data_IF_958164678804
#
_entry.id   IF_958164678804
#
_cell.length_a   1.000
_cell.length_b   1.000
_cell.length_c   1.000
_cell.angle_alpha   90.00
_cell.angle_beta   90.00
_cell.angle_gamma   90.00
#
_symmetry.space_group_name_H-M   'P 1'
#
loop_
_entity.id
_entity.type
_entity.pdbx_description
1 polymer ?
#
# COMPACT_ATOMS: atom_id res chain seq x y z
N UNK A 1 -30.73 51.76 0.39
CA UNK A 1 -30.66 52.92 -0.46
C UNK A 1 -29.70 53.08 -1.48
N UNK A 2 -30.23 53.24 -2.47
CA UNK A 2 -29.09 52.99 -4.38
C UNK A 2 -28.66 52.13 -4.74
N UNK A 3 -29.29 51.33 -5.77
CA UNK A 3 -28.82 50.73 -6.75
C UNK A 3 -27.47 51.46 -7.52
N UNK A 4 -26.97 50.61 -8.29
CA UNK A 4 -26.73 51.83 -9.64
C UNK A 4 -25.87 50.39 -10.71
N UNK A 5 -27.05 50.54 -11.86
CA UNK A 5 -27.33 49.24 -12.72
C UNK A 5 -26.07 50.35 -13.44
N UNK A 6 -25.17 49.57 -14.02
CA UNK A 6 -24.70 49.86 -15.67
C UNK A 6 -24.32 49.08 -16.48
N UNK A 7 -25.21 48.62 -17.37
CA UNK A 7 -25.34 48.62 -18.79
C UNK A 7 -23.90 48.51 -19.74
N UNK A 8 -24.54 47.52 -20.76
CA UNK A 8 -23.76 46.91 -21.66
C UNK A 8 -22.88 47.59 -22.72
N UNK A 9 -22.33 46.77 -23.11
CA UNK A 9 -22.23 47.11 -24.84
C UNK A 9 -21.06 46.19 -25.67
N UNK A 10 -22.52 45.65 -27.07
CA UNK A 10 -21.38 44.67 -27.69
C UNK A 10 -21.06 45.36 -28.67
N UNK A 11 -20.16 44.47 -29.09
CA UNK A 11 -19.60 45.23 -30.52
C UNK A 11 -18.90 43.67 -31.07
N UNK A 12 -20.04 43.31 -31.88
CA UNK A 12 -20.16 42.74 -33.25
C UNK A 12 -19.10 43.51 -34.21
N UNK A 13 -17.95 42.48 -34.64
CA UNK A 13 -17.46 43.04 -35.72
C UNK A 13 -17.07 42.00 -36.93
N UNK A 14 -18.17 41.75 -37.39
CA UNK A 14 -18.07 40.69 -38.86
C UNK A 14 -16.91 41.28 -39.93
N UNK A 15 -15.94 40.01 -40.46
CA UNK A 15 -15.23 40.22 -41.56
C UNK A 15 -15.09 39.40 -42.50
N UNK A 16 -15.47 40.03 -43.59
CA UNK A 16 -16.28 39.13 -45.06
C UNK A 16 -15.22 38.21 -45.30
N UNK A 17 -15.28 37.02 -45.79
CA UNK A 17 -15.01 36.28 -47.58
C UNK A 17 -13.78 36.99 -47.97
N UNK A 18 -12.41 36.32 -48.38
CA UNK A 18 -11.74 36.60 -49.80
C UNK A 18 -11.60 34.92 -50.14
N UNK A 19 -12.13 33.81 -50.82
CA UNK A 19 -11.61 32.74 -51.24
C UNK A 19 -10.39 33.29 -52.68
N UNK A 20 -9.45 32.52 -52.50
CA UNK A 20 -8.60 32.11 -53.88
C UNK A 20 -8.13 31.27 -53.76
N UNK A 21 -8.50 30.83 -54.78
CA UNK A 21 -7.95 28.99 -55.43
C UNK A 21 -6.74 29.39 -56.17
N UNK A 22 -5.67 28.24 -56.14
CA UNK A 22 -4.85 28.41 -57.12
C UNK A 22 -4.10 26.99 -56.61
N UNK A 23 -4.05 25.81 -57.55
CA UNK A 23 -3.84 24.57 -57.08
C UNK A 23 -2.14 24.78 -57.34
N UNK A 24 -1.93 23.43 -57.12
CA UNK A 24 -0.68 22.55 -57.58
C UNK A 24 0.12 21.66 -56.89
N UNK A 25 0.33 20.66 -56.46
CA UNK A 25 1.41 19.82 -56.42
C UNK A 25 1.16 18.79 -55.02
N UNK A 26 1.01 17.79 -55.10
CA UNK A 26 1.86 17.08 -54.13
C UNK A 26 2.93 17.06 -53.82
N UNK A 27 3.45 17.71 -52.11
CA UNK A 27 4.40 16.81 -51.64
C UNK A 27 4.09 16.32 -50.47
N UNK A 28 4.38 14.59 -50.81
CA UNK A 28 3.57 13.98 -49.15
C UNK A 28 4.74 13.74 -48.19
N UNK A 29 4.62 14.75 -47.50
CA UNK A 29 5.38 15.16 -46.15
C UNK A 29 4.70 13.88 -45.18
N UNK A 30 5.04 13.07 -44.89
CA UNK A 30 4.96 12.26 -43.66
C UNK A 30 5.19 13.25 -42.54
N UNK A 31 3.68 13.90 -42.05
CA UNK A 31 4.23 13.86 -40.42
C UNK A 31 4.26 12.67 -39.42
N UNK A 32 5.80 12.18 -39.61
CA UNK A 32 6.07 11.20 -38.12
C UNK A 32 5.24 12.17 -37.25
N UNK A 33 3.72 11.79 -36.95
CA UNK A 33 3.51 12.32 -35.28
C UNK A 33 4.33 10.85 -34.43
N UNK A 34 5.16 11.54 -33.69
CA UNK A 34 5.81 10.95 -32.44
C UNK A 34 4.82 10.64 -31.86
N UNK A 35 4.54 9.41 -31.94
CA UNK A 35 3.64 8.97 -30.80
C UNK A 35 4.93 8.53 -29.23
N UNK A 36 4.32 9.75 -28.50
CA UNK A 36 5.18 9.59 -27.17
C UNK A 36 4.38 8.45 -26.66
N UNK A 37 5.20 7.34 -26.93
CA UNK A 37 5.01 5.89 -25.97
C UNK A 37 4.90 6.25 -24.18
N UNK A 38 4.17 7.04 -23.94
CA UNK A 38 3.66 7.02 -22.80
C UNK A 38 3.58 5.39 -22.12
N UNK A 39 4.00 5.09 -21.36
CA UNK A 39 3.70 3.47 -21.21
C UNK A 39 2.51 3.55 -19.93
N UNK A 40 2.00 2.68 -19.81
CA UNK A 40 0.29 2.65 -19.30
C UNK A 40 1.01 2.37 -17.47
N UNK A 41 0.38 3.26 -16.79
CA UNK A 41 0.48 3.07 -15.43
C UNK A 41 0.48 2.02 -14.49
N UNK A 42 0.97 1.32 -13.98
CA UNK A 42 0.86 0.32 -13.05
C UNK A 42 0.34 1.07 -11.19
N UNK A 43 -0.49 1.29 -11.05
CA UNK A 43 -1.02 2.15 -9.32
C UNK A 43 -1.50 1.26 -8.67
N UNK A 44 -0.03 1.50 -7.37
CA UNK A 44 -0.09 0.54 -6.47
C UNK A 44 -0.19 1.88 -5.28
N UNK A 45 -1.42 1.05 -4.34
CA UNK A 45 -2.05 1.56 -3.33
C UNK A 45 -1.03 0.93 -2.17
N UNK A 46 -0.82 1.70 -1.14
CA UNK A 46 0.11 1.22 0.47
C UNK A 46 0.06 1.85 1.23
N UNK A 47 0.68 1.39 2.30
CA UNK A 47 0.62 2.30 3.40
C UNK A 47 2.10 2.72 3.88
N UNK A 48 2.76 3.44 3.48
CA UNK A 48 4.58 3.50 3.64
C UNK A 48 5.28 3.60 5.11
N UNK A 49 4.48 2.87 6.09
CA UNK A 49 5.15 3.29 7.46
C UNK A 49 5.11 1.55 8.27
N UNK A 50 5.07 0.64 7.27
CA UNK A 50 5.58 -0.83 7.29
C UNK A 50 7.07 -1.13 7.20
N UNK A 51 7.88 -0.53 7.73
CA UNK A 51 9.69 -1.36 7.36
C UNK A 51 9.44 -2.71 8.15
N UNK A 52 10.50 -3.68 7.12
CA UNK A 52 11.05 -3.29 5.86
C UNK A 52 10.61 -3.17 4.19
N UNK A 53 8.76 -3.29 4.54
CA UNK A 53 8.27 -3.74 3.16
C UNK A 53 7.87 -2.39 2.52
N UNK A 54 7.64 -1.16 3.14
CA UNK A 54 7.14 -0.15 2.78
C UNK A 54 7.14 0.48 3.57
N UNK A 55 8.37 1.85 3.23
CA UNK A 55 8.66 2.67 4.23
C UNK A 55 8.97 4.16 3.41
N UNK A 56 8.92 4.95 4.28
CA UNK A 56 9.37 6.27 3.57
C UNK A 56 11.15 6.44 3.63
N UNK A 57 12.10 6.48 2.79
CA UNK A 57 13.57 7.02 2.43
C UNK A 57 13.70 8.47 2.12
N UNK A 58 14.16 9.89 2.87
CA UNK A 58 13.44 10.64 2.47
C UNK A 58 12.06 11.20 1.62
N UNK A 59 11.82 11.62 0.69
CA UNK A 59 10.80 11.69 -0.26
C UNK A 59 10.53 10.53 -1.19
N UNK A 60 10.91 9.46 -1.33
CA UNK A 60 10.87 7.90 -2.00
C UNK A 60 10.25 7.16 -0.68
N UNK A 61 8.88 6.26 -1.48
CA UNK A 61 8.36 5.01 -0.79
C UNK A 61 9.64 4.12 -1.55
N UNK A 62 10.15 2.98 -0.19
CA UNK A 62 11.17 2.19 -0.64
C UNK A 62 10.67 1.01 0.00
N UNK A 63 11.09 0.14 0.25
CA UNK A 63 11.28 -1.70 1.18
C UNK A 63 10.57 -2.65 -0.29
N UNK A 64 10.49 -4.20 0.01
CA UNK A 64 10.22 -4.70 -0.01
C UNK A 64 9.02 -5.15 -1.33
N UNK A 65 8.11 -4.68 -1.04
CA UNK A 65 6.91 -4.13 -1.71
C UNK A 65 6.86 -3.28 -2.66
N UNK A 66 7.66 -1.94 -2.41
CA UNK A 66 7.58 -1.19 -3.39
C UNK A 66 8.38 -1.69 -4.91
N UNK A 67 10.07 -2.52 -4.11
CA UNK A 67 10.87 -2.90 -5.59
C UNK A 67 10.07 -4.38 -6.05
N UNK A 68 9.56 -4.81 -5.58
CA UNK A 68 8.59 -5.90 -6.17
C UNK A 68 7.44 -5.37 -6.85
N UNK A 69 6.71 -4.83 -6.45
CA UNK A 69 5.73 -3.53 -7.26
C UNK A 69 6.37 -3.34 -8.59
N UNK A 70 7.24 -2.63 -8.82
CA UNK A 70 7.82 -1.90 -9.70
C UNK A 70 8.27 -2.97 -10.50
N UNK A 71 9.31 -4.11 -10.09
CA UNK A 71 9.67 -5.25 -10.92
C UNK A 71 9.04 -5.85 -11.57
N UNK A 72 7.45 -6.04 -11.18
CA UNK A 72 6.05 -6.45 -11.59
C UNK A 72 5.60 -5.42 -12.57
N UNK A 73 5.69 -4.65 -12.43
CA UNK A 73 5.33 -3.24 -13.69
C UNK A 73 6.19 -3.65 -14.82
N UNK A 74 7.76 -3.74 -14.56
CA UNK A 74 8.21 -3.97 -15.47
C UNK A 74 8.28 -5.09 -16.54
N UNK A 75 7.79 -6.16 -16.02
CA UNK A 75 7.28 -7.41 -16.44
C UNK A 75 6.12 -7.25 -17.41
N UNK A 76 5.61 -6.28 -16.58
CA UNK A 76 4.02 -5.94 -17.17
C UNK A 76 4.23 -5.06 -18.64
N UNK A 77 5.59 -4.75 -18.66
CA UNK A 77 5.67 -2.99 -19.49
C UNK A 77 5.53 -1.90 -19.17
N UNK A 78 5.20 -1.79 -18.09
CA UNK A 78 4.07 -0.37 -17.19
C UNK A 78 4.91 0.48 -16.52
N UNK A 79 4.90 1.70 -16.08
CA UNK A 79 5.21 2.50 -15.09
C UNK A 79 4.66 2.39 -13.12
N UNK A 80 5.56 1.67 -12.37
CA UNK A 80 4.73 2.11 -11.18
C UNK A 80 4.87 3.21 -11.01
N UNK A 81 3.25 3.77 -10.04
CA UNK A 81 3.12 4.96 -9.41
C UNK A 81 2.63 4.32 -8.30
N UNK A 82 3.13 4.59 -7.40
CA UNK A 82 2.53 4.50 -5.84
C UNK A 82 1.94 5.68 -5.41
N UNK A 83 0.56 5.08 -4.40
CA UNK A 83 0.14 5.86 -3.72
C UNK A 83 -0.39 5.30 -2.19
N UNK A 84 0.24 6.37 -1.60
CA UNK A 84 0.41 5.72 -0.03
C UNK A 84 -0.83 6.41 0.65
N UNK A 85 -1.40 5.47 1.59
CA UNK A 85 -3.07 5.86 2.57
C UNK A 85 -2.79 4.77 3.55
N UNK A 86 -3.82 5.34 3.93
CA UNK A 86 -4.14 4.87 5.45
C UNK A 86 -4.15 3.38 4.86
N UNK A 87 -4.14 2.33 6.28
CA UNK A 87 -3.97 0.81 5.44
C UNK A 87 -5.07 0.33 5.23
N UNK A 88 -6.37 0.78 6.35
CA UNK A 88 -7.76 0.12 5.82
C UNK A 88 -8.39 1.05 4.40
N UNK A 89 -7.88 2.09 3.96
CA UNK A 89 -8.00 2.25 2.56
C UNK A 89 -7.69 1.59 1.58
N UNK A 90 -6.99 1.23 1.49
CA UNK A 90 -5.82 0.06 0.39
C UNK A 90 -7.23 -0.74 -0.20
N UNK A 91 -7.85 -1.70 0.52
CA UNK A 91 -8.91 -2.16 -0.51
C UNK A 91 -9.90 -1.28 -0.95
N UNK A 92 -10.32 -0.71 -0.38
CA UNK A 92 -11.82 0.20 -0.84
C UNK A 92 -11.02 1.10 -2.41
N UNK A 93 -9.46 1.82 -1.93
CA UNK A 93 -8.60 1.79 -3.34
C UNK A 93 -8.85 1.36 -4.54
N UNK A 94 -8.51 -0.42 -4.43
CA UNK A 94 -8.35 -1.09 -5.21
C UNK A 94 -10.21 -1.63 -5.69
N UNK A 95 -10.67 -1.81 -5.07
CA UNK A 95 -12.37 -2.05 -5.38
C UNK A 95 -12.82 -0.75 -6.17
N UNK A 96 -12.48 0.52 -5.92
CA UNK A 96 -12.97 1.72 -6.77
C UNK A 96 -11.62 1.75 -7.97
N UNK A 97 -11.31 0.96 -8.03
CA UNK A 97 -10.27 1.06 -9.25
C UNK A 97 -9.24 2.76 -9.33
N UNK A 98 -9.41 3.05 -7.72
CA UNK A 98 -8.59 4.15 -7.94
C UNK A 98 -7.11 3.41 -7.85
N UNK A 99 -6.55 2.21 -7.55
CA UNK A 99 -5.55 1.41 -7.64
C UNK A 99 -5.91 0.08 -8.45
N UNK A 100 -4.64 -0.21 -8.94
CA UNK A 100 -4.74 -1.04 -9.28
C UNK A 100 -4.21 -2.61 -8.61
N UNK A 101 -3.47 -2.67 -7.64
CA UNK A 101 -2.90 -3.14 -7.11
C UNK A 101 -2.73 -2.88 -5.53
N UNK A 102 -2.82 -3.37 -4.20
CA UNK A 102 -2.51 -3.36 -3.05
C UNK A 102 -1.39 -4.07 -3.03
N UNK A 103 -0.29 -3.45 -2.49
CA UNK A 103 0.61 -4.05 -1.76
C UNK A 103 1.50 -3.42 -0.27
N UNK A 104 1.45 -3.87 0.78
CA UNK A 104 1.25 -3.57 2.03
C UNK A 104 1.29 -4.46 3.14
N UNK A 105 2.04 -5.61 2.87
CA UNK A 105 2.27 -6.65 3.95
C UNK A 105 0.97 -7.24 3.95
N UNK A 106 0.11 -7.28 2.88
CA UNK A 106 -1.24 -7.53 3.29
C UNK A 106 -1.95 -8.58 3.07
N UNK A 107 -1.73 -9.76 4.71
CA UNK A 107 -2.64 -10.89 4.57
C UNK A 107 -3.78 -10.90 3.80
N UNK A 108 -3.71 -12.14 3.53
CA UNK A 108 -4.91 -13.18 2.52
C UNK A 108 -5.93 -13.52 3.36
N UNK A 109 -7.11 -13.04 4.07
CA UNK A 109 -8.26 -13.15 4.89
C UNK A 109 -9.64 -13.78 4.02
N UNK A 110 -10.47 -14.91 4.52
CA UNK A 110 -11.85 -15.23 3.81
C UNK A 110 -12.49 -13.78 3.48
N UNK A 111 -12.42 -12.65 4.38
CA UNK A 111 -13.26 -11.46 4.50
C UNK A 111 -12.69 -11.09 3.43
N UNK A 112 -11.10 -10.12 3.34
CA UNK A 112 -10.94 -9.33 2.13
C UNK A 112 -10.96 -9.92 1.10
N UNK A 113 -11.12 -11.63 0.76
CA UNK A 113 -10.88 -12.50 -0.45
C UNK A 113 -12.98 -11.99 -0.76
N UNK A 114 -13.75 -11.67 0.08
CA UNK A 114 -15.06 -11.31 -0.34
C UNK A 114 -15.07 -10.02 -0.88
N UNK A 115 -13.96 -9.61 -0.90
CA UNK A 115 -14.03 -7.95 -1.47
C UNK A 115 -13.24 -7.65 -2.77
N UNK A 116 -11.80 -8.23 -2.53
CA UNK A 116 -10.95 -8.27 -3.57
C UNK A 116 -10.31 -9.71 -4.04
N UNK A 117 -9.63 -9.78 -5.17
CA UNK A 117 -8.83 -11.07 -5.13
C UNK A 117 -7.44 -11.01 -4.78
N UNK A 118 -7.12 -11.58 -5.04
CA UNK A 118 -5.97 -12.13 -4.51
C UNK A 118 -4.60 -12.71 -5.37
N UNK A 119 -2.98 -12.20 -5.69
CA UNK A 119 -1.97 -12.90 -6.43
C UNK A 119 -1.70 -14.11 -5.37
N UNK A 120 -1.18 -15.01 -5.95
CA UNK A 120 -0.30 -15.99 -4.76
C UNK A 120 0.79 -15.27 -4.49
N UNK A 121 0.58 -15.75 -3.22
CA UNK A 121 1.73 -15.19 -1.79
C UNK A 121 3.31 -15.62 -2.25
N UNK A 122 3.54 -13.74 -1.50
CA UNK A 122 5.02 -13.84 -1.97
C UNK A 122 5.40 -13.68 -1.26
N UNK A 123 5.05 -13.59 0.59
CA UNK A 123 5.93 -14.33 1.58
C UNK A 123 4.98 -14.74 3.03
N UNK A 124 5.79 -15.11 4.05
CA UNK A 124 4.62 -15.38 5.08
C UNK A 124 5.24 -14.26 6.17
N UNK A 125 4.58 -13.80 6.74
CA UNK A 125 4.34 -13.21 8.47
C UNK A 125 4.29 -13.55 9.20
N UNK A 126 4.76 -12.69 10.10
CA UNK A 126 4.33 -13.63 11.64
C UNK A 126 3.52 -11.85 12.67
N UNK A 127 2.45 -12.86 13.31
CA UNK A 127 2.18 -11.66 13.93
C UNK A 127 2.80 -11.83 15.50
N UNK A 128 3.41 -10.93 15.97
CA UNK A 128 4.33 -10.86 17.19
C UNK A 128 3.51 -10.03 18.41
N UNK A 129 3.90 -10.32 19.92
CA UNK A 129 3.50 -9.43 20.58
C UNK A 129 5.06 -8.00 21.20
N UNK A 130 4.66 -6.72 21.38
CA UNK A 130 6.24 -5.94 21.37
C UNK A 130 5.29 -5.69 23.23
N UNK A 131 5.95 -5.72 24.17
CA UNK A 131 5.97 -5.41 25.54
C UNK A 131 7.04 -4.35 25.93
N UNK A 132 6.84 -3.87 27.33
CA UNK A 132 8.24 -2.95 27.90
C UNK A 132 9.00 -4.65 28.71
N UNK A 133 10.44 -3.80 28.35
CA UNK A 133 11.09 -4.96 29.19
C UNK A 133 10.90 -5.32 30.60
N UNK A 134 10.48 -4.54 31.56
CA UNK A 134 9.45 -4.67 32.72
C UNK A 134 8.19 -5.36 32.81
N UNK A 135 7.43 -5.61 31.60
CA UNK A 135 6.30 -6.22 31.59
C UNK A 135 6.18 -7.63 32.01
N UNK A 136 5.18 -8.24 32.84
CA UNK A 136 4.89 -9.47 33.23
C UNK A 136 4.35 -10.15 32.19
N UNK A 137 3.88 -9.54 31.02
CA UNK A 137 3.06 -10.02 30.20
C UNK A 137 4.54 -11.50 29.34
N UNK A 138 4.02 -12.70 29.05
CA UNK A 138 4.80 -13.66 28.57
C UNK A 138 4.59 -14.35 27.26
N UNK A 139 3.18 -14.28 26.87
CA UNK A 139 2.39 -14.71 26.12
C UNK A 139 0.76 -14.23 25.82
N UNK A 140 0.77 -14.77 24.69
CA UNK A 140 -0.95 -14.30 24.48
C UNK A 140 -1.92 -14.67 25.62
N UNK A 141 -1.83 -15.62 26.60
CA UNK A 141 -2.90 -15.82 27.77
C UNK A 141 -2.78 -14.67 28.76
N UNK A 142 -1.44 -14.04 29.06
CA UNK A 142 -1.65 -12.81 29.90
C UNK A 142 -2.25 -11.84 29.14
N UNK A 143 -2.47 -11.60 27.98
CA UNK A 143 -2.91 -10.36 27.34
C UNK A 143 -4.89 -10.63 27.77
N UNK A 144 -5.14 -11.27 28.39
CA UNK A 144 -6.23 -11.07 29.11
C UNK A 144 -6.73 -10.37 29.86
N UNK A 145 -7.86 -8.93 29.67
CA UNK A 145 -8.00 -7.69 30.41
C UNK A 145 -6.98 -6.73 30.02
N UNK A 146 -5.98 -6.81 29.58
CA UNK A 146 -4.77 -6.08 28.73
C UNK A 146 -5.40 -4.81 27.95
N UNK A 147 -4.83 -3.76 27.57
CA UNK A 147 -4.90 -2.90 26.46
C UNK A 147 -3.94 -3.01 25.64
N UNK A 148 -4.60 -3.44 24.48
CA UNK A 148 -3.31 -3.88 23.60
C UNK A 148 -3.21 -2.73 22.24
N UNK A 149 -2.76 -2.30 21.76
CA UNK A 149 -2.37 -1.35 20.93
C UNK A 149 -2.56 -2.34 19.02
N UNK A 150 -2.76 -1.81 18.44
CA UNK A 150 -2.98 -2.18 16.96
C UNK A 150 -3.06 -1.58 15.70
N UNK A 151 -2.52 -1.35 14.52
CA UNK A 151 -2.62 -0.63 13.29
C UNK A 151 -4.30 -1.04 13.57
N UNK A 152 -5.39 -0.09 12.70
CA UNK A 152 -6.46 0.10 12.37
C UNK A 152 -6.63 -1.17 11.21
N UNK A 153 -7.75 -2.14 10.92
CA UNK A 153 -7.59 -2.56 10.03
C UNK A 153 -6.85 -3.92 9.24
N UNK A 154 -6.01 -3.82 10.34
CA UNK A 154 -4.17 -5.43 9.98
C UNK A 154 -5.36 -6.32 10.66
N UNK A 155 -4.50 -7.70 10.62
CA UNK A 155 -4.93 -9.16 11.04
C UNK A 155 -4.71 -8.54 12.63
N UNK A 156 -3.87 -8.14 12.84
CA UNK A 156 -3.62 -7.90 14.41
C UNK A 156 -4.82 -7.10 14.99
N UNK A 157 -5.47 -5.96 14.00
CA UNK A 157 -6.58 -5.44 15.06
C UNK A 157 -7.24 -6.29 14.92
N UNK A 158 -8.10 -7.38 14.02
CA UNK A 158 -9.24 -8.52 13.78
C UNK A 158 -8.62 -9.53 14.65
N UNK A 159 -7.99 -9.96 15.00
CA UNK A 159 -7.57 -11.43 15.94
C UNK A 159 -7.33 -11.06 17.35
N UNK A 160 -6.98 -9.49 17.46
CA UNK A 160 -7.08 -9.00 18.54
C UNK A 160 -8.46 -8.90 19.45
N UNK A 161 -9.08 -7.88 18.06
CA UNK A 161 -10.61 -7.93 18.59
C UNK A 161 -11.32 -9.40 19.19
N UNK A 162 -10.62 -10.56 18.18
CA UNK A 162 -12.08 -11.43 18.23
C UNK A 162 -11.55 -12.28 19.65
N UNK A 163 -10.46 -11.98 19.81
CA UNK A 163 -9.83 -12.81 21.20
C UNK A 163 -9.89 -12.63 22.33
N UNK A 164 -9.67 -10.90 22.21
CA UNK A 164 -9.79 -10.12 23.84
C UNK A 164 -11.13 -9.48 23.95
N UNK A 165 -11.81 -8.98 22.95
CA UNK A 165 -12.82 -7.89 22.66
C UNK A 165 -12.42 -6.42 22.49
N UNK A 166 -13.19 -6.27 21.92
CA UNK A 166 -13.06 -4.66 20.93
C UNK A 166 -12.78 -3.75 22.18
N UNK A 167 -13.26 -3.94 23.37
CA UNK A 167 -13.41 -2.97 24.90
C UNK A 167 -11.45 -2.93 24.97
N UNK A 168 -10.90 -3.66 24.88
CA UNK A 168 -8.83 -3.87 25.05
C UNK A 168 -8.61 -3.69 24.05
N UNK A 169 -9.20 -3.32 23.29
CA UNK A 169 -8.09 -3.44 21.57
C UNK A 169 -8.22 -1.44 21.56
N UNK A 170 -6.87 -1.07 21.27
CA UNK A 170 -6.86 0.45 21.19
C UNK A 170 -6.29 1.01 19.69
N UNK A 171 -6.87 1.37 19.08
CA UNK A 171 -6.26 1.31 17.16
C UNK A 171 -5.98 2.54 16.99
N UNK A 172 -4.65 2.11 16.25
CA UNK A 172 -3.95 3.30 15.84
C UNK A 172 -3.96 3.41 14.48
N UNK A 173 -3.61 4.36 13.50
CA UNK A 173 -3.49 4.75 12.34
C UNK A 173 -2.41 3.88 11.72
N UNK A 174 -0.97 4.12 12.45
CA UNK A 174 0.48 3.73 12.24
C UNK A 174 0.31 3.22 13.73
N UNK A 175 1.44 1.67 12.83
CA UNK A 175 1.86 1.06 14.10
C UNK A 175 3.02 0.93 15.08
N UNK A 176 3.84 2.27 14.54
CA UNK A 176 4.74 2.90 15.35
C UNK A 176 3.97 4.16 16.59
N UNK A 177 2.61 4.87 16.09
CA UNK A 177 1.99 5.58 16.92
C UNK A 177 1.24 4.38 18.74
N UNK A 178 0.96 2.92 18.04
CA UNK A 178 0.93 1.99 18.97
C UNK A 178 1.81 1.56 20.01
N UNK A 179 3.33 1.57 19.35
CA UNK A 179 4.82 1.36 19.69
C UNK A 179 5.17 2.79 20.83
N UNK A 180 4.41 4.09 20.61
CA UNK A 180 4.56 4.86 21.13
C UNK A 180 3.99 5.20 22.36
N UNK A 181 2.61 4.61 22.31
CA UNK A 181 1.67 4.59 23.20
C UNK A 181 2.08 3.54 24.51
N UNK A 182 2.52 2.10 23.72
CA UNK A 182 3.32 1.25 24.95
C UNK A 182 4.44 2.24 25.56
N UNK A 183 5.47 2.75 24.97
CA UNK A 183 6.04 3.45 26.11
C UNK A 183 5.77 4.50 27.01
N UNK A 184 4.88 4.82 26.45
CA UNK A 184 4.16 5.74 27.27
C UNK A 184 3.26 5.48 28.58
N UNK A 185 2.73 4.00 28.81
CA UNK A 185 2.42 3.26 29.52
C UNK A 185 0.27 3.24 29.37
N UNK A 186 0.24 4.02 28.49
CA UNK A 186 -1.09 3.83 27.67
C UNK A 186 -1.81 2.78 27.62
N UNK A 187 -0.85 1.72 27.10
CA UNK A 187 -1.19 0.28 26.83
C UNK A 187 -0.47 -0.57 27.23
N UNK A 188 -0.82 -2.07 27.36
CA UNK A 188 0.05 -3.04 28.14
C UNK A 188 1.09 -3.53 26.81
N UNK A 189 0.57 -3.68 25.35
CA UNK A 189 1.28 -4.30 24.39
C UNK A 189 0.95 -4.11 23.29
N UNK A 190 1.50 -4.29 22.27
CA UNK A 190 1.03 -4.25 20.89
C UNK A 190 1.03 -5.74 20.25
N UNK A 191 0.44 -6.00 18.99
CA UNK A 191 0.44 -6.92 18.19
C UNK A 191 0.04 -6.17 16.75
N UNK A 192 1.58 -6.86 16.05
CA UNK A 192 2.04 -6.29 15.12
C UNK A 192 2.66 -7.70 14.85
N UNK A 193 3.06 -7.39 13.12
CA UNK A 193 3.80 -8.32 12.02
C UNK A 193 5.28 -7.87 12.89
N UNK A 194 6.19 -9.11 13.36
CA UNK A 194 7.76 -9.80 13.23
C UNK A 194 8.63 -8.43 12.52
N UNK A 195 8.64 -7.98 11.05
CA UNK A 195 9.54 -7.81 10.65
C UNK A 195 9.29 -5.79 11.21
N UNK A 196 8.49 -5.88 10.54
CA UNK A 196 8.35 -4.14 11.25
C UNK A 196 8.64 -4.09 12.80
N UNK A 197 8.21 -5.19 13.98
CA UNK A 197 8.40 -5.17 14.94
C UNK A 197 10.01 -5.12 15.25
N UNK A 198 10.68 -5.82 14.71
CA UNK A 198 12.31 -5.75 14.82
C UNK A 198 12.80 -4.36 14.98
N UNK A 199 12.12 -3.11 13.81
CA UNK A 199 13.18 -2.38 13.48
C UNK A 199 12.25 -1.63 14.43
N UNK A 200 10.72 -1.69 15.36
CA UNK A 200 10.26 -0.75 16.22
C UNK A 200 11.32 -1.05 16.99
N UNK A 201 11.31 -2.31 17.50
CA UNK A 201 12.00 -2.37 19.11
C UNK A 201 13.70 -2.21 18.59
N UNK A 202 14.29 -2.41 17.78
CA UNK A 202 15.49 -1.87 17.51
C UNK A 202 15.97 -0.14 17.90
N UNK A 203 14.95 0.69 17.64
CA UNK A 203 15.00 1.95 17.52
C UNK A 203 14.42 2.12 19.01
N UNK A 204 14.11 1.47 20.20
CA UNK A 204 13.21 1.41 21.31
C UNK A 204 13.74 0.79 22.22
N UNK A 205 15.21 0.77 23.13
CA UNK A 205 15.77 0.16 23.92
C UNK A 205 15.08 -0.15 25.38
N UNK A 206 13.75 0.21 25.85
CA UNK A 206 12.70 0.04 26.49
C UNK A 206 12.05 -1.11 25.89
N UNK A 207 11.86 -1.93 24.84
CA UNK A 207 10.80 -2.69 24.19
C UNK A 207 11.51 -3.96 24.24
N UNK A 208 11.33 -5.08 24.11
CA UNK A 208 10.80 -6.18 23.17
C UNK A 208 10.07 -7.06 22.86
N UNK A 209 10.35 -7.92 22.10
CA UNK A 209 9.22 -8.95 21.23
C UNK A 209 9.46 -10.26 22.58
N UNK A 210 7.86 -10.66 22.42
CA UNK A 210 8.05 -12.10 22.75
C UNK A 210 8.80 -13.07 22.10
N UNK A 211 9.20 -14.03 22.58
CA UNK A 211 9.41 -15.00 21.71
C UNK A 211 8.63 -16.05 21.30
N UNK A 212 7.03 -16.20 21.53
CA UNK A 212 6.39 -16.98 21.22
C UNK A 212 5.13 -16.11 20.38
N UNK A 213 5.20 -16.62 19.18
CA UNK A 213 4.46 -16.29 17.62
C UNK A 213 2.60 -15.88 17.89
N UNK A 214 1.93 -15.11 17.75
CA UNK A 214 0.52 -15.39 17.81
C UNK A 214 0.08 -15.54 16.48
N UNK A 215 0.29 -15.50 15.38
CA UNK A 215 -0.21 -16.31 14.38
C UNK A 215 0.77 -15.99 13.27
N UNK A 216 1.09 -17.24 11.86
CA UNK A 216 1.76 -16.99 10.68
C UNK A 216 0.35 -16.68 9.72
N UNK A 217 1.03 -16.25 8.74
CA UNK A 217 -0.28 -15.08 7.57
C UNK A 217 0.64 -15.14 6.29
N UNK A 218 0.33 -15.57 5.32
CA UNK A 218 0.28 -15.27 3.69
C UNK A 218 0.09 -13.98 3.38
N UNK A 219 1.43 -13.09 3.13
CA UNK A 219 1.07 -12.14 1.82
C UNK A 219 0.97 -12.09 0.76
N UNK A 220 0.22 -11.27 0.30
CA UNK A 220 -0.16 -11.03 -1.45
C UNK A 220 -0.55 -9.96 -2.11
N UNK A 221 -0.93 -9.82 -3.14
CA UNK A 221 -0.96 -8.33 -4.12
C UNK A 221 -2.99 -8.49 -3.95
N UNK A 222 -3.22 -7.24 -3.44
CA UNK A 222 -4.63 -7.36 -3.51
C UNK A 222 -4.71 -6.57 -5.20
N UNK A 223 -6.07 -7.36 -5.80
CA UNK A 223 -6.48 -6.90 -6.82
C UNK A 223 -7.94 -6.68 -6.65
N UNK A 224 -8.22 -5.97 -7.79
CA UNK A 224 -10.03 -6.19 -7.91
C UNK A 224 -10.74 -7.15 -8.53
N UNK A 225 -11.95 -6.92 -7.21
CA UNK A 225 -12.32 -8.69 -7.85
C UNK A 225 -13.28 -8.56 -9.24
N UNK A 226 -12.77 -9.74 -9.66
CA UNK A 226 -12.86 -10.56 -11.04
C UNK A 226 -11.88 -9.49 -12.39
N UNK A 227 -10.84 -8.96 -11.60
CA UNK A 227 -9.99 -8.59 -12.64
C UNK A 227 -8.76 -10.05 -13.15
N UNK A 228 -9.70 -10.74 -13.45
CA UNK A 228 -8.99 -12.16 -13.95
C UNK A 228 -7.97 -11.84 -14.79
N UNK A 229 -7.57 -11.16 -15.32
CA UNK A 229 -6.63 -10.64 -16.62
C UNK A 229 -5.42 -10.21 -15.87
N UNK A 230 -5.71 -9.54 -14.88
CA UNK A 230 -4.43 -8.42 -14.08
C UNK A 230 -3.63 -9.45 -13.21
N UNK A 231 -4.59 -10.32 -12.36
CA UNK A 231 -4.61 -11.71 -11.06
C UNK A 231 -3.26 -12.20 -12.02
N UNK A 232 -3.80 -12.87 -13.33
CA UNK A 232 -2.94 -13.79 -14.23
C UNK A 232 -1.64 -13.26 -14.65
N UNK A 233 -1.58 -12.04 -15.20
CA UNK A 233 -0.45 -11.16 -15.71
C UNK A 233 0.46 -11.50 -14.03
N UNK A 234 0.03 -10.27 -13.16
CA UNK A 234 0.67 -10.25 -11.86
C UNK A 234 1.22 -11.95 -11.48
N UNK A 235 0.55 -12.90 -11.13
CA UNK A 235 0.91 -14.51 -11.06
C UNK A 235 2.09 -14.80 -12.02
N UNK A 236 2.04 -14.75 -13.27
CA UNK A 236 3.23 -14.93 -14.00
C UNK A 236 4.47 -14.07 -14.31
N UNK A 237 4.49 -12.92 -13.87
CA UNK A 237 5.52 -11.91 -13.60
C UNK A 237 6.36 -12.33 -11.75
N UNK A 238 5.22 -12.41 -10.61
CA UNK A 238 5.80 -13.14 -9.21
C UNK A 238 6.46 -14.33 -9.49
N UNK A 239 6.13 -15.19 -10.23
CA UNK A 239 6.79 -16.82 -10.32
C UNK A 239 7.73 -16.39 -11.58
N UNK A 240 7.93 -15.51 -12.41
CA UNK A 240 9.08 -14.80 -12.83
C UNK A 240 10.47 -14.46 -12.02
N UNK A 241 9.78 -13.68 -11.16
CA UNK A 241 10.25 -13.23 -10.50
C UNK A 241 11.01 -13.94 -9.39
N UNK A 242 10.62 -15.15 -9.00
CA UNK A 242 10.80 -15.71 -7.99
C UNK A 242 12.09 -17.13 -8.99
N UNK A 243 11.67 -17.37 -9.68
CA UNK A 243 12.52 -18.20 -10.81
C UNK A 243 13.59 -17.70 -10.82
N UNK A 244 13.58 -16.52 -11.46
CA UNK A 244 14.79 -15.50 -11.61
C UNK A 244 15.97 -15.39 -10.56
N UNK A 245 15.32 -15.12 -9.51
CA UNK A 245 15.72 -15.27 -8.29
C UNK A 245 16.03 -13.55 -7.93
N UNK A 246 14.98 -13.20 -8.83
CA UNK A 246 15.04 -11.42 -8.57
C UNK A 246 14.16 -10.77 -6.89
N UNK A 247 13.36 -11.87 -6.57
CA UNK A 247 12.34 -11.32 -5.59
C UNK A 247 13.38 -12.22 -4.37
N UNK A 248 13.96 -13.01 -4.45
CA UNK A 248 15.22 -13.13 -3.19
C UNK A 248 16.79 -12.41 -2.83
N UNK A 249 16.82 -11.30 -4.29
CA UNK A 249 17.67 -10.39 -3.89
C UNK A 249 16.95 -9.06 -2.80
N UNK A 250 15.63 -8.65 -4.28
CA UNK A 250 14.64 -7.92 -2.98
C UNK A 250 14.76 -8.27 -1.58
N UNK A 251 14.56 -9.26 -1.27
CA UNK A 251 14.02 -9.80 0.35
C UNK A 251 15.65 -9.60 1.02
N UNK A 252 16.42 -10.33 0.31
CA UNK A 252 18.11 -10.05 1.51
C UNK A 252 18.74 -8.86 1.32
N UNK A 253 17.84 -7.84 0.67
CA UNK A 253 18.29 -6.05 0.37
C UNK A 253 17.70 -5.60 1.84
N UNK A 254 17.15 -6.34 2.26
CA UNK A 254 16.15 -5.49 3.46
C UNK A 254 16.17 -6.31 4.64
N UNK A 255 15.80 -7.46 4.54
CA UNK A 255 15.94 -8.61 5.29
C UNK A 255 17.53 -9.61 5.30
N UNK A 256 18.53 -9.10 6.69
CA UNK A 256 19.78 -9.97 7.01
C UNK A 256 19.06 -10.68 8.21
N UNK A 257 19.79 -11.90 7.93
CA UNK A 257 19.40 -12.79 9.42
C UNK A 257 20.27 -12.39 10.29
#
# INVERSE_FOLDING_TARGET
>A
MKMKKIISVVLACACVFSFAACGSKSDSSKSDSAKSDKKEKLVMATNAEFPPFEYYDGDEVVGIDAEFAAAIADKLGMDLKIEDMAFDSIIPAVQSGKADIGAAGMTVTEDRATQVDFSDSYYTGVQVIIVTDDSDITGPDDLKGKKIGVQQGTTGDIYSTDDFGDDNVERFNKGMEAVQALQQGKIDAVIIDNQPAKTFVEENESLKILETSYVEEDYALAIKKGNDDLVKKVNDAIKELKEDGTFDKIVAKYITD
#
